data_IF_626466492113
#
_entry.id   IF_626466492113
#
_cell.length_a   1.000
_cell.length_b   1.000
_cell.length_c   1.000
_cell.angle_alpha   90.00
_cell.angle_beta   90.00
_cell.angle_gamma   90.00
#
_symmetry.space_group_name_H-M   'P 1'
#
loop_
_entity.id
_entity.type
_entity.pdbx_description
1 polymer ?
#
# COMPACT_ATOMS: atom_id res chain seq x y z
N UNK A 1 11.26 -0.66 10.98
CA UNK A 1 11.54 0.65 10.70
C UNK A 1 12.58 0.87 8.94
N UNK A 2 13.82 0.81 9.72
CA UNK A 2 14.57 0.75 9.07
C UNK A 2 14.96 0.10 7.65
N UNK A 3 14.23 -1.39 7.30
CA UNK A 3 13.75 -2.11 6.16
C UNK A 3 12.52 -0.99 5.34
N UNK A 4 11.90 -0.88 6.40
CA UNK A 4 10.36 -0.39 5.51
C UNK A 4 10.88 0.83 4.54
N UNK A 5 11.64 1.80 5.24
CA UNK A 5 11.89 2.85 4.79
C UNK A 5 13.00 2.22 3.37
N UNK A 6 13.68 1.65 3.26
CA UNK A 6 15.32 0.86 2.15
C UNK A 6 14.16 0.69 1.31
N UNK A 7 12.63 -0.42 1.47
CA UNK A 7 11.96 -0.32 0.91
C UNK A 7 11.30 0.14 0.15
N UNK A 8 10.37 1.07 0.84
CA UNK A 8 9.69 2.13 0.66
C UNK A 8 10.14 3.27 -0.45
N UNK A 9 11.36 3.52 -0.24
CA UNK A 9 12.12 4.24 -1.16
C UNK A 9 12.66 3.88 -2.33
N UNK A 10 13.35 2.31 -2.44
CA UNK A 10 13.71 1.63 -3.58
C UNK A 10 12.53 1.59 -4.35
N UNK A 11 11.57 0.72 -3.69
CA UNK A 11 10.07 0.34 -4.68
C UNK A 11 9.70 1.90 -5.11
N UNK A 12 9.13 2.62 -4.49
CA UNK A 12 9.37 3.79 -5.22
C UNK A 12 10.04 4.69 -6.43
N UNK A 13 11.41 4.45 -6.03
CA UNK A 13 12.08 5.05 -6.92
C UNK A 13 12.00 4.28 -8.63
N UNK A 14 12.01 2.50 -7.94
CA UNK A 14 11.69 1.24 -9.12
C UNK A 14 10.44 1.78 -10.16
N UNK A 15 9.41 2.05 -9.57
CA UNK A 15 8.04 2.41 -9.77
C UNK A 15 8.23 3.65 -10.85
N UNK A 16 8.58 4.85 -10.26
CA UNK A 16 8.98 5.96 -10.98
C UNK A 16 9.64 5.89 -12.61
N UNK A 17 10.70 4.82 -12.68
CA UNK A 17 10.92 4.64 -13.61
C UNK A 17 10.49 3.67 -14.80
N UNK A 18 9.38 3.13 -14.35
CA UNK A 18 8.08 2.01 -15.14
C UNK A 18 7.14 2.75 -15.93
N UNK A 19 7.50 2.90 -17.26
CA UNK A 19 6.62 3.06 -18.51
C UNK A 19 4.99 2.69 -18.03
N UNK A 20 4.70 2.16 -17.54
CA UNK A 20 3.29 1.60 -16.76
C UNK A 20 2.64 2.64 -16.26
N UNK A 21 3.68 3.29 -15.15
CA UNK A 21 3.23 3.97 -14.03
C UNK A 21 3.14 5.27 -14.30
N UNK A 22 1.72 6.06 -14.09
CA UNK A 22 1.68 7.52 -14.43
C UNK A 22 2.67 8.48 -13.34
N UNK A 23 2.35 7.96 -11.97
CA UNK A 23 2.64 8.90 -10.89
C UNK A 23 3.37 8.16 -9.63
N UNK A 24 4.01 8.17 -8.81
CA UNK A 24 4.63 7.85 -7.41
C UNK A 24 3.96 9.00 -6.49
N UNK A 25 3.42 8.65 -5.28
CA UNK A 25 3.32 9.60 -4.10
C UNK A 25 4.09 8.71 -2.99
N UNK A 26 5.46 9.26 -2.92
CA UNK A 26 5.99 8.97 -1.76
C UNK A 26 7.18 9.81 -1.40
N UNK A 27 6.65 10.73 0.01
CA UNK A 27 7.59 11.88 0.56
C UNK A 27 9.22 11.51 0.58
N UNK A 28 9.39 10.32 0.12
CA UNK A 28 11.01 9.96 0.02
C UNK A 28 11.51 10.49 -1.45
N UNK A 29 10.71 10.82 -2.27
CA UNK A 29 11.07 11.26 -3.65
C UNK A 29 11.43 12.17 -3.94
N UNK A 30 12.36 12.65 -4.59
CA UNK A 30 12.59 14.57 -4.73
C UNK A 30 11.98 15.46 -5.56
N UNK A 31 10.88 14.18 -6.12
CA UNK A 31 9.95 15.14 -6.63
C UNK A 31 8.68 15.08 -6.11
N UNK A 32 8.13 14.83 -4.97
CA UNK A 32 7.16 15.33 -4.18
C UNK A 32 7.28 16.59 -3.45
N UNK A 33 5.93 16.96 -3.83
CA UNK A 33 5.72 18.38 -3.07
C UNK A 33 5.83 18.44 -1.99
N UNK A 34 5.78 17.73 -0.91
CA UNK A 34 6.31 17.69 0.22
C UNK A 34 7.68 17.30 0.73
N UNK A 35 8.48 17.08 -0.43
CA UNK A 35 10.03 16.35 -0.23
C UNK A 35 10.92 16.89 1.01
N UNK A 36 10.88 18.26 0.82
CA UNK A 36 11.84 19.20 1.40
C UNK A 36 11.48 19.17 3.02
N UNK A 37 10.06 18.97 3.23
CA UNK A 37 9.08 18.92 4.75
C UNK A 37 9.79 17.85 5.29
N UNK A 38 8.96 16.31 4.17
CA UNK A 38 9.56 15.46 5.05
C UNK A 38 11.05 15.41 5.71
N UNK A 39 12.20 15.44 4.74
CA UNK A 39 13.60 15.78 4.83
C UNK A 39 13.84 16.64 6.34
N UNK A 40 13.00 17.50 6.68
CA UNK A 40 13.37 18.10 7.89
C UNK A 40 12.50 17.74 9.02
N UNK A 41 11.69 17.16 9.18
CA UNK A 41 10.59 16.76 9.82
C UNK A 41 10.70 14.90 9.73
N UNK A 42 11.15 14.32 9.24
CA UNK A 42 11.56 12.75 9.46
C UNK A 42 12.68 12.39 9.42
N UNK A 43 13.19 11.37 10.08
CA UNK A 43 14.72 10.95 9.82
C UNK A 43 14.56 9.97 8.73
N UNK A 44 13.63 9.27 8.28
CA UNK A 44 12.92 8.26 6.78
C UNK A 44 11.69 8.24 6.55
N UNK A 45 10.88 7.94 4.99
CA UNK A 45 9.92 8.19 4.86
C UNK A 45 8.50 7.08 4.74
N UNK A 46 9.24 6.39 5.60
CA UNK A 46 7.98 4.96 5.77
C UNK A 46 8.16 3.84 4.36
N UNK A 47 7.46 2.98 5.12
CA UNK A 47 7.34 1.72 3.67
C UNK A 47 6.28 2.23 3.39
N UNK A 48 5.28 3.45 3.24
CA UNK A 48 4.12 3.61 2.89
C UNK A 48 3.97 4.26 1.60
N UNK A 49 3.80 3.64 0.22
CA UNK A 49 3.95 4.59 -1.00
C UNK A 49 2.03 4.37 -1.95
N UNK A 50 2.09 5.35 -2.65
CA UNK A 50 1.21 4.81 -3.60
C UNK A 50 1.43 5.27 -4.98
N UNK A 51 0.74 4.68 -6.07
CA UNK A 51 1.18 5.09 -7.68
C UNK A 51 -0.35 5.01 -8.19
N UNK A 52 -0.37 5.08 -9.75
CA UNK A 52 -1.29 4.88 -10.12
C UNK A 52 -0.70 4.25 -11.70
N UNK A 53 -1.54 3.59 -12.42
CA UNK A 53 -1.27 3.13 -13.36
C UNK A 53 -1.72 3.36 -14.76
N UNK A 54 -1.11 3.42 -16.45
CA UNK A 54 -1.80 4.27 -17.08
C UNK A 54 -2.97 2.33 -17.35
N UNK A 55 -4.00 2.72 -17.77
CA UNK A 55 -4.84 1.84 -18.42
C UNK A 55 -5.37 1.45 -16.69
N UNK A 56 -5.52 2.33 -15.79
CA UNK A 56 -6.81 2.90 -14.66
C UNK A 56 -7.40 1.51 -13.52
N UNK A 57 -8.14 1.41 -13.50
CA UNK A 57 -9.10 0.21 -12.79
C UNK A 57 -8.36 -1.34 -13.25
N UNK A 58 -8.00 -1.34 -14.03
CA UNK A 58 -8.34 -2.77 -14.79
C UNK A 58 -6.84 -2.76 -14.88
N UNK A 59 -5.96 -1.56 -14.96
CA UNK A 59 -4.57 -1.76 -14.59
C UNK A 59 -4.40 -2.64 -13.91
N UNK A 60 -4.66 -1.99 -12.14
CA UNK A 60 -4.33 -2.33 -11.24
C UNK A 60 -4.63 -3.46 -10.81
N UNK A 61 -5.68 -4.17 -11.36
CA UNK A 61 -6.67 -5.25 -10.77
C UNK A 61 -5.67 -6.22 -11.38
N UNK A 62 -5.28 -5.87 -12.72
CA UNK A 62 -4.08 -7.45 -13.44
C UNK A 62 -3.03 -7.40 -12.67
N UNK A 63 -2.48 -5.84 -11.81
CA UNK A 63 -1.34 -5.89 -10.97
C UNK A 63 -1.57 -6.95 -10.15
N UNK A 64 -2.32 -6.42 -9.45
CA UNK A 64 -2.40 -7.37 -7.55
C UNK A 64 -2.87 -8.61 -8.32
N UNK A 65 -3.64 -9.21 -9.08
CA UNK A 65 -3.51 -10.30 -9.22
C UNK A 65 -2.33 -11.26 -9.73
N UNK A 66 -0.93 -10.68 -10.58
CA UNK A 66 -0.14 -10.96 -10.55
C UNK A 66 1.15 -11.47 -9.95
N UNK A 67 1.11 -10.09 -8.63
CA UNK A 67 2.17 -10.62 -7.40
C UNK A 67 2.06 -11.27 -6.72
N UNK A 68 3.35 -11.55 -5.85
CA UNK A 68 3.46 -13.14 -5.92
C UNK A 68 3.64 -12.76 -4.05
N UNK A 69 4.81 -11.66 -4.10
CA UNK A 69 5.12 -11.24 -2.63
C UNK A 69 4.10 -10.36 -1.63
N UNK A 70 3.48 -9.27 -2.25
CA UNK A 70 2.62 -8.63 -1.25
C UNK A 70 1.18 -9.49 -1.53
N UNK A 71 0.77 -9.34 0.09
CA UNK A 71 -0.32 -10.14 0.12
C UNK A 71 -1.68 -8.88 -0.02
N UNK A 72 -3.34 -9.34 -0.36
CA UNK A 72 -4.08 -8.06 -0.69
C UNK A 72 -4.62 -7.69 0.26
N UNK A 73 -4.53 -6.74 1.12
CA UNK A 73 -4.68 -6.95 2.72
C UNK A 73 -4.86 -4.95 2.59
N UNK A 74 -6.27 -4.39 3.22
CA UNK A 74 -6.32 -2.76 4.04
C UNK A 74 -5.66 -2.53 5.18
N UNK A 75 -4.94 -3.60 5.53
CA UNK A 75 -3.66 -3.31 7.07
C UNK A 75 -2.88 -2.27 6.45
N UNK A 76 -1.61 -2.24 7.42
CA UNK A 76 -0.04 -1.52 7.08
C UNK A 76 1.03 -2.07 8.27
N UNK A 77 1.98 -1.96 8.05
CA UNK A 77 2.64 -1.85 9.09
C UNK A 77 3.19 -3.00 9.40
N UNK A 78 3.02 -4.07 8.61
CA UNK A 78 3.27 -5.39 9.02
C UNK A 78 4.97 -5.95 8.71
N UNK A 79 5.07 -7.21 8.97
CA UNK A 79 6.52 -7.25 8.34
C UNK A 79 6.46 -8.17 6.83
N UNK A 80 5.24 -8.32 6.57
CA UNK A 80 4.71 -8.76 5.15
C UNK A 80 4.24 -7.59 4.23
N UNK A 81 4.95 -7.40 2.76
CA UNK A 81 4.12 -6.62 2.01
C UNK A 81 2.72 -6.44 2.34
N UNK A 82 2.07 -5.40 2.02
CA UNK A 82 1.01 -5.45 1.85
C UNK A 82 0.30 -4.22 0.55
N UNK A 83 -0.72 -5.26 -0.34
CA UNK A 83 -1.33 -3.96 -1.54
C UNK A 83 -2.79 -4.21 -1.31
N UNK A 84 -2.93 -2.68 -1.60
CA UNK A 84 -4.64 -2.75 -1.75
C UNK A 84 -4.87 -1.68 -3.10
N UNK A 85 -6.18 -1.76 -3.03
CA UNK A 85 -7.05 -0.64 -3.47
C UNK A 85 -7.37 0.56 -2.80
N UNK A 86 -7.74 1.70 -2.42
CA UNK A 86 -8.24 2.67 -1.42
C UNK A 86 -9.75 2.45 -1.64
N UNK A 87 -9.94 2.58 -2.91
CA UNK A 87 -11.71 2.73 -3.14
C UNK A 87 -12.93 1.51 -3.16
N UNK A 88 -11.71 0.62 -3.19
CA UNK A 88 -12.35 -0.93 -3.24
C UNK A 88 -12.79 -1.16 -0.94
N UNK A 89 -11.69 -0.61 -0.53
CA UNK A 89 -11.22 -0.70 0.80
C UNK A 89 -11.20 -0.20 1.99
N UNK A 90 -10.09 0.48 2.46
CA UNK A 90 -10.28 1.66 3.42
C UNK A 90 -10.99 3.14 2.93
N UNK A 91 -11.61 3.50 1.84
CA UNK A 91 -12.20 4.71 0.93
C UNK A 91 -13.54 4.18 0.49
N UNK A 92 -13.72 2.81 0.95
CA UNK A 92 -14.84 1.98 0.13
C UNK A 92 -16.88 3.19 0.73
N UNK A 93 -16.42 3.88 1.37
CA UNK A 93 -17.88 4.31 1.87
C UNK A 93 -18.10 5.50 1.22
N UNK A 94 -16.89 6.01 0.89
CA UNK A 94 -16.75 7.80 0.33
C UNK A 94 -17.69 7.69 -1.34
N UNK A 95 -18.51 9.05 -1.59
CA UNK A 95 -18.27 9.33 -2.96
C UNK A 95 -17.36 9.25 -4.07
N UNK A 96 -17.41 9.25 -5.44
CA UNK A 96 -16.44 9.00 -5.88
C UNK A 96 -15.88 10.62 -6.12
N UNK A 97 -17.00 11.78 -5.73
CA UNK A 97 -16.22 13.19 -5.81
C UNK A 97 -15.51 13.87 -4.58
N UNK A 98 -16.37 13.32 -3.26
CA UNK A 98 -15.65 12.70 -2.15
C UNK A 98 -13.79 12.72 -2.22
N UNK A 99 -13.85 11.29 -2.83
CA UNK A 99 -12.20 10.52 -2.98
C UNK A 99 -11.59 11.06 -3.63
N UNK A 100 -12.51 11.86 -5.13
CA UNK A 100 -11.56 12.77 -6.04
C UNK A 100 -11.07 13.97 -5.40
N UNK A 101 -11.77 14.72 -4.49
CA UNK A 101 -11.46 15.66 -3.88
C UNK A 101 -10.24 15.78 -2.63
N UNK A 102 -10.07 14.33 -2.45
CA UNK A 102 -8.81 13.88 -1.09
C UNK A 102 -7.67 13.16 -2.30
N UNK A 103 -7.91 13.64 -3.85
CA UNK A 103 -6.93 13.23 -4.81
C UNK A 103 -6.90 11.29 -4.88
N UNK A 104 -7.51 10.36 -4.45
CA UNK A 104 -8.27 9.78 -4.55
C UNK A 104 -8.45 8.65 -5.85
N UNK A 105 -7.84 8.30 -6.90
CA UNK A 105 -8.21 8.01 -8.09
C UNK A 105 -9.06 6.47 -7.99
N UNK A 106 -9.49 6.01 -8.76
CA UNK A 106 -10.23 4.89 -8.92
C UNK A 106 -9.62 3.66 -8.97
N UNK A 107 -8.27 3.68 -10.02
CA UNK A 107 -7.62 3.06 -10.22
C UNK A 107 -5.95 3.20 -8.89
N UNK A 108 -6.04 3.94 -7.61
CA UNK A 108 -5.04 4.34 -6.97
C UNK A 108 -4.59 3.15 -6.28
N UNK A 109 -3.44 2.49 -6.87
CA UNK A 109 -2.86 1.48 -5.80
C UNK A 109 -1.93 1.42 -4.43
N UNK A 110 -2.16 1.35 -3.21
CA UNK A 110 -1.40 1.80 -2.53
C UNK A 110 -0.59 0.39 -1.80
N UNK A 111 0.72 0.84 -1.48
CA UNK A 111 1.75 -0.80 -0.92
C UNK A 111 1.89 -0.09 0.58
N UNK A 112 1.99 -1.04 1.23
CA UNK A 112 2.69 -0.80 3.00
C UNK A 112 3.83 -1.83 2.44
N UNK A 113 5.03 -1.66 2.15
CA UNK A 113 6.50 -2.51 2.31
C UNK A 113 6.91 -3.04 3.65
N UNK A 114 6.55 -4.36 3.57
CA UNK A 114 7.18 -5.45 4.91
C UNK A 114 8.76 -5.22 4.57
N UNK A 115 9.21 -6.32 4.99
CA UNK A 115 11.04 -6.24 5.08
C UNK A 115 11.43 -7.61 4.65
N UNK A 116 10.62 -7.79 3.32
CA UNK A 116 11.84 -8.76 2.34
C UNK A 116 12.69 -7.78 1.98
N UNK A 117 13.22 -8.67 0.85
CA UNK A 117 15.14 -8.95 0.60
C UNK A 117 13.97 -7.39 -0.81
N UNK A 118 14.31 -6.12 -1.07
CA UNK A 118 13.93 -5.34 -1.58
C UNK A 118 14.34 -5.17 -3.26
N UNK A 119 15.37 -6.41 -3.85
CA UNK A 119 15.50 -6.88 -4.80
C UNK A 119 14.31 -7.90 -5.29
N UNK A 120 13.85 -9.06 -4.56
CA UNK A 120 12.78 -9.74 -4.83
C UNK A 120 11.77 -9.04 -4.89
N UNK A 121 11.41 -7.99 -3.75
CA UNK A 121 9.92 -6.94 -4.20
C UNK A 121 10.13 -6.64 -5.47
N UNK A 122 11.02 -5.54 -5.93
CA UNK A 122 11.49 -4.76 -6.98
C UNK A 122 11.13 -5.76 -8.12
N UNK A 123 11.88 -6.96 -8.20
CA UNK A 123 11.65 -8.24 -9.32
C UNK A 123 10.00 -8.07 -9.34
N UNK A 124 9.06 -8.96 -8.54
CA UNK A 124 8.33 -9.22 -8.91
C UNK A 124 6.75 -7.85 -8.97
N UNK A 125 7.16 -6.93 -8.86
CA UNK A 125 6.72 -5.67 -9.42
C UNK A 125 6.62 -5.48 -10.72
N UNK A 126 8.65 -5.79 -10.92
CA UNK A 126 8.39 -5.78 -12.61
C UNK A 126 7.78 -6.82 -13.30
N UNK A 127 7.56 -8.25 -12.79
CA UNK A 127 7.22 -8.83 -13.31
C UNK A 127 5.81 -8.73 -13.36
N UNK A 128 5.08 -8.92 -12.84
CA UNK A 128 3.94 -7.68 -12.64
C UNK A 128 3.62 -6.77 -13.64
N UNK A 129 3.97 -6.08 -14.13
CA UNK A 129 4.33 -4.58 -14.90
C UNK A 129 4.13 -5.23 -16.22
N UNK A 130 4.33 -6.35 -15.81
CA UNK A 130 4.85 -6.91 -18.18
C UNK A 130 6.18 -6.72 -18.45
N UNK A 131 7.32 -6.53 -17.62
CA UNK A 131 8.72 -6.90 -18.13
C UNK A 131 9.21 -7.92 -18.17
N UNK A 132 8.78 -8.05 -19.41
CA UNK A 132 9.56 -9.40 -19.68
C UNK A 132 10.65 -10.26 -19.49
N UNK A 133 11.23 -11.36 -18.25
CA UNK A 133 12.59 -11.34 -17.76
C UNK A 133 13.17 -11.70 -19.61
N UNK A 134 14.14 -10.52 -19.94
CA UNK A 134 15.08 -10.17 -20.71
C UNK A 134 16.18 -9.25 -20.93
N UNK A 135 16.45 -8.74 -19.91
CA UNK A 135 17.11 -7.59 -20.49
C UNK A 135 17.97 -7.32 -18.72
N UNK A 136 17.50 -7.66 -17.55
CA UNK A 136 18.40 -7.86 -15.98
C UNK A 136 19.07 -9.46 -16.04
N UNK A 137 20.38 -9.56 -16.58
CA UNK A 137 21.16 -10.67 -16.21
C UNK A 137 21.07 -11.57 -14.81
N UNK A 138 20.33 -11.66 -14.09
CA UNK A 138 19.98 -12.05 -12.94
C UNK A 138 19.50 -13.76 -13.07
N UNK A 139 20.84 -14.44 -13.03
CA UNK A 139 20.83 -16.07 -13.00
C UNK A 139 19.15 -16.22 -11.76
N UNK A 140 18.41 -16.62 -11.94
CA UNK A 140 17.75 -17.55 -11.24
C UNK A 140 17.96 -18.79 -11.29
N UNK A 141 18.74 -19.53 -9.79
CA UNK A 141 19.39 -20.71 -9.58
C UNK A 141 17.76 -21.40 -9.53
N UNK A 142 17.98 -22.12 -10.75
CA UNK A 142 16.92 -23.51 -10.35
C UNK A 142 17.12 -24.08 -9.36
N UNK A 143 16.57 -23.95 -7.88
CA UNK A 143 16.65 -24.44 -6.68
C UNK A 143 15.16 -24.68 -5.99
N UNK A 144 14.39 -25.26 -6.79
CA UNK A 144 12.88 -25.78 -6.14
C UNK A 144 12.56 -26.13 -4.82
N UNK A 145 12.58 -25.49 -3.94
CA UNK A 145 11.97 -25.36 -2.79
C UNK A 145 10.58 -24.96 -2.10
N UNK A 146 9.55 -25.20 -1.99
CA UNK A 146 8.31 -24.67 -1.49
C UNK A 146 7.50 -24.42 -1.87
N UNK A 147 6.90 -24.13 -3.13
CA UNK A 147 6.26 -23.97 -3.84
C UNK A 147 4.56 -23.95 -3.76
N UNK A 148 4.16 -24.03 -2.12
CA UNK A 148 2.55 -24.59 -1.71
C UNK A 148 2.52 -24.21 -0.64
N UNK A 149 3.36 -23.86 0.63
CA UNK A 149 3.12 -23.75 1.76
C UNK A 149 2.72 -22.34 2.54
N UNK A 150 2.63 -21.16 1.51
CA UNK A 150 2.08 -19.51 2.11
C UNK A 150 1.11 -19.54 1.72
N UNK A 151 0.69 -19.57 0.78
CA UNK A 151 -0.66 -19.26 0.26
C UNK A 151 -2.22 -19.72 0.77
N UNK A 152 -1.68 -20.89 1.54
CA UNK A 152 -2.83 -21.84 1.58
C UNK A 152 -3.16 -22.36 2.82
N UNK A 153 -3.52 -21.29 3.67
CA UNK A 153 -3.31 -21.60 5.52
C UNK A 153 -3.98 -20.91 6.22
N UNK A 154 -4.89 -20.09 5.79
CA UNK A 154 -6.04 -19.09 6.82
C UNK A 154 -7.40 -19.65 6.38
N UNK A 155 -7.93 -20.00 5.35
CA UNK A 155 -8.68 -20.13 4.79
C UNK A 155 -9.47 -21.81 5.14
N UNK A 156 -7.78 -22.09 5.21
CA UNK A 156 -8.36 -24.08 4.96
C UNK A 156 -7.93 -24.31 6.39
N UNK A 157 -7.49 -23.32 7.46
CA UNK A 157 -7.80 -23.39 9.01
C UNK A 157 -9.28 -23.12 9.63
N UNK A 158 -9.73 -21.89 8.94
CA UNK A 158 -10.97 -21.48 9.80
C UNK A 158 -12.31 -22.66 9.44
N UNK A 159 -11.92 -22.80 7.73
CA UNK A 159 -13.27 -23.31 6.77
C UNK A 159 -14.81 -22.60 6.98
N UNK A 160 -15.50 -22.76 6.07
CA UNK A 160 -17.04 -22.20 6.24
C UNK A 160 -17.42 -22.54 7.36
N UNK A 161 -16.61 -23.11 8.66
CA UNK A 161 -17.34 -22.96 10.05
C UNK A 161 -17.69 -21.88 10.61
N UNK A 162 -18.86 -21.26 10.29
CA UNK A 162 -19.55 -20.07 11.35
C UNK A 162 -19.06 -20.05 12.66
N UNK A 163 -19.00 -21.58 13.54
CA UNK A 163 -18.97 -21.90 14.71
C UNK A 163 -17.81 -21.68 14.82
N UNK A 164 -16.79 -21.32 14.14
CA UNK A 164 -15.22 -21.78 14.59
C UNK A 164 -14.75 -20.70 15.55
N UNK A 165 -14.19 -20.78 16.54
CA UNK A 165 -13.91 -19.46 17.86
C UNK A 165 -12.98 -18.67 17.33
N UNK A 166 -12.23 -18.81 15.99
CA UNK A 166 -11.53 -17.65 16.06
C UNK A 166 -12.49 -17.09 14.32
N UNK A 167 -13.52 -17.34 13.88
CA UNK A 167 -14.65 -16.42 13.30
C UNK A 167 -15.15 -14.93 14.07
N UNK A 168 -15.76 -15.32 15.07
CA UNK A 168 -16.31 -14.43 16.24
C UNK A 168 -15.15 -13.82 16.54
N UNK A 169 -13.93 -14.01 16.85
CA UNK A 169 -12.84 -12.89 16.88
C UNK A 169 -12.64 -11.93 16.12
N UNK A 170 -12.46 -12.33 14.36
CA UNK A 170 -12.55 -11.48 13.54
C UNK A 170 -13.49 -10.28 13.20
N UNK A 171 -14.89 -11.00 14.06
CA UNK A 171 -16.29 -10.16 13.85
C UNK A 171 -15.88 -8.96 14.57
N UNK A 172 -15.58 -9.61 16.22
CA UNK A 172 -14.92 -8.83 17.46
C UNK A 172 -14.18 -7.76 17.09
N UNK A 173 -12.86 -8.07 16.23
CA UNK A 173 -11.96 -7.61 15.63
C UNK A 173 -12.16 -6.04 14.49
N UNK A 174 -13.28 -6.31 13.90
CA UNK A 174 -13.56 -5.87 12.40
C UNK A 174 -14.49 -4.81 13.75
N UNK A 175 -15.71 -4.91 14.55
CA UNK A 175 -16.33 -4.26 15.09
C UNK A 175 -15.71 -3.18 15.96
N UNK A 176 -14.48 -3.51 16.78
CA UNK A 176 -13.71 -2.66 17.77
C UNK A 176 -13.36 -1.98 16.50
N UNK A 177 -12.45 -2.18 15.21
CA UNK A 177 -12.19 -1.31 14.54
C UNK A 177 -12.90 -0.12 13.98
N UNK A 178 -13.88 -0.62 13.60
CA UNK A 178 -15.13 0.26 12.74
C UNK A 178 -15.24 1.41 14.28
N UNK A 179 -15.73 0.90 15.50
CA UNK A 179 -16.21 1.79 16.73
C UNK A 179 -15.30 2.63 17.02
N UNK A 180 -13.70 2.42 16.98
CA UNK A 180 -12.59 3.10 16.58
C UNK A 180 -12.47 3.96 16.08
N UNK A 181 -12.90 3.88 14.92
CA UNK A 181 -12.53 4.54 13.83
C UNK A 181 -13.85 5.86 13.66
N UNK A 182 -14.79 5.30 13.85
CA UNK A 182 -15.94 6.08 14.10
C UNK A 182 -15.91 7.31 15.57
N UNK A 183 -15.27 6.81 16.33
CA UNK A 183 -15.34 7.27 17.85
C UNK A 183 -13.81 8.66 17.83
N UNK A 184 -12.77 7.88 17.14
CA UNK A 184 -12.05 8.80 16.76
C UNK A 184 -11.20 9.46 16.08
N UNK A 185 -11.64 9.16 14.52
CA UNK A 185 -11.48 10.27 13.28
C UNK A 185 -12.11 11.19 13.67
N UNK A 186 -13.12 11.66 13.82
CA UNK A 186 -13.53 13.06 13.14
C UNK A 186 -12.96 13.81 14.46
N UNK A 187 -12.67 13.20 15.48
CA UNK A 187 -11.71 14.55 16.58
C UNK A 187 -10.39 14.67 15.44
N UNK A 188 -10.42 13.64 15.65
CA UNK A 188 -8.45 13.76 14.67
C UNK A 188 -8.81 14.53 13.23
N UNK A 189 -9.69 14.48 12.55
CA UNK A 189 -9.51 15.28 11.13
C UNK A 189 -10.36 16.74 11.39
N UNK A 190 -10.78 17.02 13.46
CA UNK A 190 -11.20 18.84 13.43
C UNK A 190 -9.64 19.28 14.07
N UNK A 191 -8.79 17.90 14.48
CA UNK A 191 -7.84 18.90 14.83
C UNK A 191 -6.64 19.09 13.63
N UNK A 192 -6.74 18.16 12.58
CA UNK A 192 -6.07 18.80 11.71
C UNK A 192 -6.83 20.25 10.33
N UNK A 193 -7.72 20.03 10.78
CA UNK A 193 -8.49 21.62 9.96
C UNK A 193 -8.03 22.41 10.78
N UNK A 194 -8.16 22.25 12.34
CA UNK A 194 -7.97 23.69 13.19
C UNK A 194 -6.48 24.41 13.38
N UNK A 195 -5.46 23.39 12.82
CA UNK A 195 -4.07 23.34 12.74
C UNK A 195 -3.87 24.68 11.39
N UNK A 196 -4.42 23.86 10.20
CA UNK A 196 -4.63 24.55 8.80
C UNK A 196 -5.09 26.23 8.92
N UNK A 197 -6.59 25.82 9.63
CA UNK A 197 -7.15 27.48 9.55
C UNK A 197 -6.08 28.47 10.42
N UNK A 198 -5.57 27.95 11.60
CA UNK A 198 -4.15 28.67 12.12
C UNK A 198 -3.23 29.39 11.29
N UNK A 199 -2.51 28.71 10.53
CA UNK A 199 -1.79 29.21 9.38
C UNK A 199 -1.92 30.27 8.24
N UNK A 200 -2.96 30.18 8.29
CA UNK A 200 -3.89 30.95 7.25
C UNK A 200 -4.14 32.27 7.59
N UNK A 201 -4.52 32.52 9.57
CA UNK A 201 -4.80 34.00 9.78
C UNK A 201 -2.84 34.80 10.20
N UNK A 202 -1.92 34.16 10.05
CA UNK A 202 -0.94 34.66 9.96
C UNK A 202 0.20 35.25 8.58
N UNK A 203 -0.81 35.24 7.90
CA UNK A 203 0.00 35.39 6.75
C UNK A 203 -1.05 36.59 6.38
N UNK A 204 -1.84 37.73 6.92
CA UNK A 204 -2.62 38.64 6.51
C UNK A 204 -2.28 40.06 7.46
#
# INVERSE_FOLDING_TARGET
MRQHDENGLRLARFLTEQAQVVRVNYPGLESHPQYERAQRLFAGAGGVLSFELHGGVEAAERLLSKLVLPASAPSLGGVETLITRPVTTSHSGLSREERAAMGIADGLVRVSCGIEAAEDLCADFAQALGWGVGSLGVNYGSSNTNRSNYTRRFDDVVGEDENHPLASLMEVIGVLIEKYEDEHVPELMSRVLQRDGAAALRAV
#
